data_IF_697517054052
#
_entry.id   IF_697517054052
#
_cell.length_a   1.000
_cell.length_b   1.000
_cell.length_c   1.000
_cell.angle_alpha   90.00
_cell.angle_beta   90.00
_cell.angle_gamma   90.00
#
_symmetry.space_group_name_H-M   'P 1'
#
loop_
_entity.id
_entity.type
_entity.pdbx_description
1 polymer ?
#
# COMPACT_ATOMS: atom_id res chain seq x y z
N UNK A 1 -76.13 -40.80 -6.05
CA UNK A 1 -74.84 -41.72 -5.28
C UNK A 1 -73.54 -40.90 -6.35
N UNK A 2 -72.89 -40.63 -5.87
CA UNK A 2 -72.32 -39.94 -6.62
C UNK A 2 -70.71 -40.12 -5.74
N UNK A 3 -69.71 -40.34 -6.23
CA UNK A 3 -68.01 -40.91 -5.72
C UNK A 3 -67.47 -39.35 -5.57
N UNK A 4 -67.05 -39.20 -4.31
CA UNK A 4 -66.16 -38.29 -3.77
C UNK A 4 -64.86 -38.51 -4.61
N UNK A 5 -63.87 -37.65 -5.61
CA UNK A 5 -62.76 -37.65 -5.78
C UNK A 5 -61.64 -37.17 -4.62
N UNK A 6 -60.82 -37.69 -4.33
CA UNK A 6 -60.30 -37.13 -2.97
C UNK A 6 -58.68 -36.56 -4.35
N UNK A 7 -58.14 -35.16 -3.80
CA UNK A 7 -57.21 -34.81 -4.94
C UNK A 7 -56.08 -35.04 -4.00
N UNK A 8 -55.44 -35.42 -4.20
CA UNK A 8 -53.84 -35.77 -3.22
C UNK A 8 -53.00 -34.59 -3.73
N UNK A 9 -52.81 -33.98 -3.42
CA UNK A 9 -52.01 -32.50 -4.00
C UNK A 9 -50.57 -32.87 -3.50
N UNK A 10 -49.40 -32.96 -4.77
CA UNK A 10 -48.16 -33.22 -4.23
C UNK A 10 -47.70 -31.82 -4.10
N UNK A 11 -47.17 -31.98 -2.91
CA UNK A 11 -46.24 -30.69 -2.44
C UNK A 11 -44.99 -31.02 -2.73
N UNK A 12 -44.40 -30.24 -3.94
CA UNK A 12 -43.29 -29.98 -4.27
C UNK A 12 -42.16 -29.09 -3.63
N UNK A 13 -41.48 -29.63 -2.40
CA UNK A 13 -40.14 -28.95 -1.40
C UNK A 13 -39.68 -28.78 -2.63
N UNK A 14 -38.79 -27.65 -2.81
CA UNK A 14 -38.05 -26.82 -3.48
C UNK A 14 -37.18 -26.79 -2.54
N UNK A 15 -36.08 -27.40 -2.43
CA UNK A 15 -34.72 -26.72 -1.95
C UNK A 15 -33.55 -26.31 -2.51
N UNK A 16 -34.00 -24.61 -1.93
CA UNK A 16 -33.33 -23.49 -2.22
C UNK A 16 -31.80 -23.42 -1.86
N UNK A 17 -31.31 -24.41 -2.81
CA UNK A 17 -29.49 -24.11 -2.62
C UNK A 17 -29.00 -22.80 -2.81
N UNK A 18 -28.55 -22.25 -1.25
CA UNK A 18 -27.67 -21.15 -1.07
C UNK A 18 -26.61 -21.29 -1.45
N UNK A 19 -26.02 -21.19 -2.87
CA UNK A 19 -24.84 -21.28 -3.17
C UNK A 19 -23.77 -20.17 -2.33
N UNK A 20 -23.73 -19.82 -0.89
CA UNK A 20 -22.90 -18.99 -0.65
C UNK A 20 -21.37 -18.77 -1.31
N UNK A 21 -20.56 -17.38 -2.31
CA UNK A 21 -19.96 -17.25 -2.41
C UNK A 21 -19.33 -16.86 -1.44
N UNK A 22 -18.12 -17.46 -1.13
CA UNK A 22 -16.96 -17.29 -0.37
C UNK A 22 -16.45 -16.47 -0.40
N UNK A 23 -16.99 -15.16 -0.57
CA UNK A 23 -15.66 -14.16 -0.77
C UNK A 23 -14.28 -14.63 -0.01
N UNK A 24 -13.10 -15.35 -0.66
CA UNK A 24 -11.92 -15.31 0.04
C UNK A 24 -11.40 -14.03 -0.18
N UNK A 25 -11.52 -13.71 1.56
CA UNK A 25 -10.51 -12.47 2.19
C UNK A 25 -9.24 -12.38 2.23
N UNK A 26 -8.27 -11.94 1.11
CA UNK A 26 -7.25 -11.47 0.81
C UNK A 26 -6.36 -10.85 1.46
N UNK A 27 -6.32 -11.64 2.86
CA UNK A 27 -5.75 -10.63 4.35
C UNK A 27 -4.62 -10.30 3.94
N UNK A 28 -4.55 -8.84 3.36
CA UNK A 28 -2.81 -8.52 3.20
C UNK A 28 -2.33 -9.24 4.34
N UNK A 29 -0.71 -9.01 4.04
CA UNK A 29 0.15 -9.68 5.23
C UNK A 29 0.29 -8.09 5.82
N UNK A 30 0.67 -9.01 7.10
CA UNK A 30 0.71 -7.66 8.53
C UNK A 30 2.07 -6.92 7.91
N UNK A 31 2.37 -5.73 8.44
CA UNK A 31 3.56 -5.21 8.58
C UNK A 31 4.54 -5.47 9.08
N UNK A 32 5.66 -5.35 9.03
CA UNK A 32 6.85 -6.03 10.55
C UNK A 32 8.03 -5.57 9.89
N UNK A 33 8.75 -5.87 10.92
CA UNK A 33 10.55 -5.03 11.24
C UNK A 33 11.40 -6.09 9.85
N UNK A 34 10.91 -7.52 9.45
CA UNK A 34 11.92 -7.84 8.82
C UNK A 34 13.36 -8.87 9.92
N UNK A 35 14.10 -8.80 9.25
CA UNK A 35 15.10 -9.58 10.20
C UNK A 35 15.93 -8.84 10.64
N UNK A 36 16.51 -9.11 11.99
CA UNK A 36 17.87 -8.16 12.92
C UNK A 36 18.68 -7.92 11.66
N UNK A 37 19.45 -6.69 11.94
CA UNK A 37 19.90 -5.91 11.14
C UNK A 37 21.39 -5.93 12.15
N UNK A 38 22.66 -5.94 12.11
CA UNK A 38 23.97 -5.19 12.65
C UNK A 38 23.97 -4.18 12.14
N UNK A 39 23.99 -2.75 12.35
CA UNK A 39 24.12 -1.08 12.11
C UNK A 39 25.15 -1.23 11.98
N UNK A 40 26.55 -2.03 11.78
CA UNK A 40 28.05 -1.92 10.97
C UNK A 40 27.70 -2.10 9.79
N UNK A 41 26.54 -3.16 9.52
CA UNK A 41 26.22 -3.30 7.76
C UNK A 41 25.59 -2.57 7.46
N UNK A 42 25.19 -1.59 8.25
CA UNK A 42 24.25 -0.73 7.09
C UNK A 42 24.63 0.06 6.49
N UNK A 43 25.16 0.35 4.83
CA UNK A 43 25.21 1.01 3.97
C UNK A 43 25.27 2.15 4.35
N UNK A 44 25.84 3.20 4.53
CA UNK A 44 25.39 4.79 4.66
C UNK A 44 25.09 5.52 3.39
N UNK A 45 24.90 5.79 2.75
CA UNK A 45 24.85 6.24 1.18
C UNK A 45 25.77 7.59 1.18
N UNK A 46 26.83 7.69 0.29
CA UNK A 46 27.22 9.27 -0.28
C UNK A 46 26.43 10.37 -0.90
N UNK A 47 26.25 11.60 -0.19
CA UNK A 47 25.24 12.23 -0.82
C UNK A 47 26.00 12.81 -2.15
N UNK A 48 25.52 12.95 -2.99
CA UNK A 48 25.90 13.44 -4.04
C UNK A 48 24.52 13.95 -5.03
N UNK A 49 25.36 14.81 -6.08
CA UNK A 49 23.84 15.59 -6.91
C UNK A 49 23.48 14.32 -8.17
N UNK A 50 22.17 14.05 -7.74
CA UNK A 50 21.47 13.79 -8.88
C UNK A 50 20.53 13.89 -9.53
N UNK A 51 20.01 13.71 -10.69
CA UNK A 51 19.23 14.54 -11.99
C UNK A 51 17.88 14.44 -10.77
N UNK A 52 16.59 14.95 -10.78
CA UNK A 52 15.18 14.59 -10.67
C UNK A 52 14.79 12.97 -11.38
N UNK A 53 14.23 12.88 -10.23
CA UNK A 53 13.47 10.92 -10.99
C UNK A 53 12.57 11.10 -11.51
N UNK A 54 12.40 10.87 -12.51
CA UNK A 54 10.95 10.77 -13.75
C UNK A 54 9.53 10.68 -12.82
N UNK A 55 9.77 9.75 -12.05
CA UNK A 55 8.30 9.92 -11.55
C UNK A 55 8.32 10.53 -10.25
N UNK A 56 7.50 10.40 -9.35
CA UNK A 56 7.76 10.94 -8.18
C UNK A 56 7.36 12.60 -7.66
N UNK A 57 7.27 13.06 -8.97
CA UNK A 57 7.45 14.97 -8.80
C UNK A 57 6.51 15.34 -9.57
N UNK A 58 5.64 14.81 -9.35
CA UNK A 58 4.14 15.30 -10.34
C UNK A 58 3.24 16.45 -8.97
N UNK A 59 3.44 17.56 -9.54
CA UNK A 59 2.56 18.21 -8.44
C UNK A 59 1.61 19.36 -9.13
N UNK A 60 0.61 19.71 -8.45
CA UNK A 60 -0.04 18.83 -7.00
C UNK A 60 -0.37 17.66 -7.49
N UNK A 61 -0.63 16.60 -5.88
CA UNK A 61 -0.95 15.59 -6.47
C UNK A 61 -1.51 15.24 -4.89
N UNK A 62 -2.78 14.16 -5.15
CA UNK A 62 -3.79 14.28 -3.82
C UNK A 62 -3.55 12.49 -3.42
N UNK A 63 -3.52 12.61 -2.05
CA UNK A 63 -3.13 11.24 -1.65
C UNK A 63 -4.08 11.48 0.01
N UNK A 64 -4.96 10.06 -0.02
CA UNK A 64 -6.16 9.96 1.46
C UNK A 64 -6.87 11.09 1.32
N UNK A 65 -7.23 12.07 0.47
CA UNK A 65 -7.88 13.38 0.67
C UNK A 65 -7.40 14.67 0.45
N UNK A 66 -6.18 14.54 0.78
CA UNK A 66 -5.31 16.07 1.34
C UNK A 66 -4.17 15.99 -0.11
N UNK A 67 -4.01 17.02 -0.54
CA UNK A 67 -3.20 18.01 -1.90
C UNK A 67 -1.64 18.02 -1.26
N UNK A 68 -0.92 17.54 -2.26
CA UNK A 68 0.24 17.99 -1.64
C UNK A 68 1.03 18.96 -2.65
N UNK A 69 2.04 19.79 -2.80
CA UNK A 69 3.01 20.15 -3.73
C UNK A 69 4.33 20.34 -3.67
N UNK A 70 4.67 19.11 -4.48
CA UNK A 70 6.24 19.25 -4.54
C UNK A 70 7.17 20.32 -4.49
N UNK A 71 8.39 20.52 -3.70
CA UNK A 71 8.99 21.94 -3.99
C UNK A 71 9.87 22.16 -5.18
N UNK A 72 9.81 23.08 -5.38
CA UNK A 72 11.18 23.71 -6.63
C UNK A 72 12.26 22.89 -6.62
N UNK A 73 12.80 23.35 -5.22
CA UNK A 73 13.93 22.70 -4.69
C UNK A 73 13.88 22.54 -3.09
N UNK A 74 14.81 21.39 -3.06
CA UNK A 74 15.30 20.91 -0.97
C UNK A 74 16.26 22.17 -0.63
N UNK A 75 16.72 22.93 -1.21
CA UNK A 75 17.74 24.24 -0.40
C UNK A 75 16.74 25.10 0.72
N UNK A 76 18.03 24.77 1.63
CA UNK A 76 17.07 25.25 3.10
C UNK A 76 15.97 24.98 3.55
N UNK A 77 15.35 23.86 3.06
CA UNK A 77 14.72 22.77 3.91
C UNK A 77 14.81 22.78 5.35
N UNK A 78 13.97 22.72 6.01
CA UNK A 78 14.17 22.22 7.52
C UNK A 78 12.99 22.11 8.31
N UNK A 79 12.84 20.74 8.74
CA UNK A 79 11.00 20.53 9.23
C UNK A 79 11.75 19.57 10.59
N UNK A 80 10.76 19.62 11.37
CA UNK A 80 10.55 18.84 12.40
C UNK A 80 9.63 17.94 12.64
N UNK A 81 9.46 16.95 12.61
CA UNK A 81 8.01 16.11 13.00
C UNK A 81 8.06 15.01 13.37
N UNK A 82 7.31 14.50 13.40
CA UNK A 82 7.23 12.97 14.19
C UNK A 82 7.14 12.29 12.33
N UNK A 83 8.15 10.88 12.46
CA UNK A 83 8.94 10.10 11.60
C UNK A 83 7.75 8.56 11.85
N UNK A 84 7.47 7.95 11.00
CA UNK A 84 7.40 6.45 10.79
C UNK A 84 8.00 5.51 9.81
N UNK A 85 7.78 4.32 9.88
CA UNK A 85 8.48 3.62 9.30
C UNK A 85 7.76 2.16 8.18
N UNK A 86 8.71 1.81 6.93
CA UNK A 86 8.16 1.31 6.34
C UNK A 86 8.57 0.10 6.49
N UNK A 87 7.76 -1.00 6.49
CA UNK A 87 8.15 -2.95 7.24
C UNK A 87 8.25 -3.32 5.83
N UNK A 88 8.35 -4.76 6.47
CA UNK A 88 8.27 -6.07 4.81
C UNK A 88 7.07 -6.11 4.40
N UNK A 89 6.27 -5.37 4.52
CA UNK A 89 4.88 -5.04 3.59
C UNK A 89 5.02 -4.53 2.33
N UNK A 90 6.14 -3.17 2.57
CA UNK A 90 6.52 -2.55 1.20
C UNK A 90 7.61 -3.26 0.67
N UNK A 91 8.79 -4.01 1.23
CA UNK A 91 9.85 -4.09 0.71
C UNK A 91 9.81 -4.94 -0.61
N UNK A 92 10.55 -4.75 -1.47
CA UNK A 92 10.48 -4.92 -2.93
C UNK A 92 9.52 -4.21 -3.88
N UNK A 93 8.37 -3.55 -3.47
CA UNK A 93 7.03 -2.52 -4.30
C UNK A 93 8.10 -1.33 -4.50
N UNK A 94 7.18 -0.87 -5.87
CA UNK A 94 7.81 0.38 -6.16
C UNK A 94 7.53 1.82 -5.79
N UNK A 95 8.51 2.16 -5.53
CA UNK A 95 7.90 3.64 -4.48
C UNK A 95 7.81 4.70 -5.62
N UNK A 96 7.30 6.09 -5.19
CA UNK A 96 6.83 6.77 -5.78
C UNK A 96 7.54 7.33 -7.01
N UNK A 97 8.99 7.05 -6.78
CA UNK A 97 10.19 7.27 -7.94
C UNK A 97 10.47 6.31 -8.85
N UNK A 98 9.75 4.97 -8.83
CA UNK A 98 9.77 4.10 -9.33
C UNK A 98 10.84 2.72 -9.15
N UNK A 99 11.85 3.58 -7.98
CA UNK A 99 12.81 2.19 -7.47
C UNK A 99 12.20 1.23 -6.80
N UNK A 100 12.26 0.06 -6.29
CA UNK A 100 11.87 -1.08 -5.45
C UNK A 100 12.78 -0.57 -4.29
N UNK A 101 11.58 -0.37 -3.55
CA UNK A 101 11.68 -0.48 -1.52
C UNK A 101 12.77 -1.28 -1.15
N UNK A 102 13.92 -1.29 -0.51
CA UNK A 102 14.68 -2.13 0.57
C UNK A 102 14.52 -1.23 1.65
N UNK A 103 13.96 -2.09 2.55
CA UNK A 103 13.53 -1.94 4.09
C UNK A 103 15.07 -2.01 5.28
N UNK A 104 16.19 -2.70 4.29
CA UNK A 104 17.35 -2.94 4.95
C UNK A 104 18.23 -1.78 4.40
N UNK A 105 17.98 -0.67 3.74
CA UNK A 105 19.00 0.72 2.63
C UNK A 105 18.32 1.57 3.88
N UNK A 106 19.38 2.80 4.00
CA UNK A 106 19.03 4.27 4.42
C UNK A 106 18.25 4.97 3.31
N UNK A 107 16.89 4.96 3.69
CA UNK A 107 15.76 5.93 2.89
C UNK A 107 14.80 6.49 3.62
N UNK A 108 14.14 7.16 2.96
CA UNK A 108 12.67 7.50 3.59
C UNK A 108 11.93 8.33 2.43
N UNK A 109 10.63 8.31 2.58
CA UNK A 109 9.45 8.94 1.97
C UNK A 109 9.46 10.14 2.68
N UNK A 110 9.22 11.64 1.65
CA UNK A 110 8.40 12.67 2.28
C UNK A 110 7.25 13.40 0.74
N UNK A 111 6.95 13.96 1.99
CA UNK A 111 5.38 14.71 1.00
C UNK A 111 5.76 15.43 -0.14
N UNK A 112 6.56 16.49 -0.08
CA UNK A 112 6.62 17.51 -0.23
C UNK A 112 8.17 18.08 -1.06
N UNK A 113 9.63 17.19 -0.58
CA UNK A 113 10.75 17.24 -1.05
C UNK A 113 10.63 16.63 -2.11
N UNK A 114 11.30 17.52 -3.59
CA UNK A 114 11.88 16.62 -4.70
C UNK A 114 12.65 15.58 -4.62
N UNK A 115 12.51 14.43 -5.61
CA UNK A 115 12.85 12.89 -5.59
C UNK A 115 13.93 12.75 -6.37
N UNK A 116 15.25 12.58 -6.31
CA UNK A 116 15.62 12.27 -5.22
C UNK A 116 16.18 13.36 -4.55
N UNK A 117 16.02 13.50 -3.32
CA UNK A 117 16.44 14.61 -2.50
C UNK A 117 17.47 14.16 -1.07
N UNK A 118 19.05 14.41 -1.22
CA UNK A 118 19.77 13.96 0.00
C UNK A 118 19.15 15.16 1.22
N UNK A 119 19.24 14.48 2.68
CA UNK A 119 18.92 14.72 3.72
C UNK A 119 20.11 14.56 4.64
#
# INVERSE_FOLDING_TARGET
MTPIQSNRGAALLGLLLLVGCGGREIREPADGAGRPLDPRQIEVPEPRPEPRARYGNHSPYTVLGRTYQVLPSARGYRERGLASWYGSKFHGRPTSSGEPFDMYRVSAAHKTLPLPTWV
#
